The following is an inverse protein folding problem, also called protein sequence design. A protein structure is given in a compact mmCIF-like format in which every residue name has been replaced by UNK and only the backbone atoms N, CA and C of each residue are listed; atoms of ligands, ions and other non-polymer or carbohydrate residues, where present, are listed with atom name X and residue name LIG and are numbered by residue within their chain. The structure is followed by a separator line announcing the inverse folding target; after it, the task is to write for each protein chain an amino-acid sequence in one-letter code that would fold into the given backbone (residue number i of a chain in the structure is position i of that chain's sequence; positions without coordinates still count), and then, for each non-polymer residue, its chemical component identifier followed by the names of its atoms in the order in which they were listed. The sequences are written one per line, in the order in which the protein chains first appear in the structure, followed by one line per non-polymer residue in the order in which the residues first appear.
data_IF_070387514816
#
_entry.id   IF_070387514816
#
_cell.length_a   1.000
_cell.length_b   1.000
_cell.length_c   1.000
_cell.angle_alpha   90.00
_cell.angle_beta   90.00
_cell.angle_gamma   90.00
#
_symmetry.space_group_name_H-M   'P 1'
#
loop_
_entity.id
_entity.type
_entity.pdbx_description
1 polymer ?
#
# COMPACT_ATOMS: atom_id res chain seq x y z
N UNK A 1 -11.14 -25.52 25.72
CA UNK A 1 -11.86 -25.63 24.27
C UNK A 1 -10.74 -26.55 23.41
N UNK A 2 -11.93 -27.99 23.68
CA UNK A 2 -11.73 -28.77 22.59
C UNK A 2 -11.12 -28.80 21.56
N UNK A 3 -10.41 -29.74 21.17
CA UNK A 3 -9.23 -29.45 19.46
C UNK A 3 -10.38 -30.44 18.67
N UNK A 4 -10.76 -29.80 17.89
CA UNK A 4 -11.26 -29.76 16.55
C UNK A 4 -10.45 -30.23 15.78
N UNK A 5 -11.22 -32.07 15.68
CA UNK A 5 -10.05 -32.73 14.53
C UNK A 5 -10.80 -32.79 13.84
N UNK A 6 -10.32 -32.93 12.20
CA UNK A 6 -10.76 -33.26 11.04
C UNK A 6 -10.39 -34.19 10.58
N UNK A 7 -11.03 -35.43 10.15
CA UNK A 7 -10.78 -36.54 9.23
C UNK A 7 -10.57 -36.04 7.66
N UNK A 8 -9.09 -36.49 8.04
CA UNK A 8 -8.61 -36.51 6.13
C UNK A 8 -8.09 -37.36 5.42
N UNK A 9 -9.03 -38.22 4.63
CA UNK A 9 -8.83 -39.43 3.95
C UNK A 9 -7.69 -39.90 3.10
N UNK A 10 -6.54 -38.41 2.94
CA UNK A 10 -5.46 -38.26 2.40
C UNK A 10 -4.28 -38.74 3.30
N UNK A 11 -4.87 -38.34 4.97
CA UNK A 11 -3.46 -38.53 5.80
C UNK A 11 -2.88 -39.98 5.98
N UNK A 12 -1.69 -40.17 5.70
CA UNK A 12 -1.60 -41.57 6.14
C UNK A 12 -1.94 -42.22 8.06
N UNK A 13 -2.70 -41.47 8.46
CA UNK A 13 -3.51 -42.18 9.87
C UNK A 13 -4.79 -41.34 9.78
N UNK A 14 -5.45 -41.06 9.28
CA UNK A 14 -6.58 -40.40 9.20
C UNK A 14 -6.57 -39.07 10.01
N UNK A 15 -5.94 -38.41 10.88
CA UNK A 15 -6.22 -37.57 11.43
C UNK A 15 -4.62 -36.47 11.40
N UNK A 16 -5.74 -35.57 10.81
CA UNK A 16 -4.64 -34.15 10.66
C UNK A 16 -4.78 -32.92 12.14
N UNK A 17 -3.24 -32.78 13.05
CA UNK A 17 -3.74 -31.72 13.78
C UNK A 17 -3.49 -30.47 12.96
N UNK A 18 -4.59 -29.89 12.96
CA UNK A 18 -4.95 -28.35 11.87
C UNK A 18 -3.77 -27.61 12.25
N UNK A 19 -2.56 -27.42 12.12
CA UNK A 19 -1.98 -26.08 11.70
C UNK A 19 -2.69 -25.03 11.63
N UNK A 20 -3.18 -23.98 11.23
CA UNK A 20 -3.82 -22.90 10.59
C UNK A 20 -2.66 -21.46 10.24
N UNK A 21 -1.13 -22.36 10.02
CA UNK A 21 -0.31 -21.21 10.06
C UNK A 21 -0.26 -20.98 8.38
N UNK A 22 -0.21 -19.84 8.30
CA UNK A 22 -0.06 -18.85 6.72
C UNK A 22 0.82 -19.99 6.08
N UNK A 23 0.50 -19.97 4.63
CA UNK A 23 1.75 -20.37 4.21
C UNK A 23 1.76 -19.61 3.08
N UNK A 24 3.70 -19.24 2.90
CA UNK A 24 3.84 -18.92 1.85
C UNK A 24 4.55 -19.48 1.29
N UNK A 25 4.45 -19.64 -0.40
CA UNK A 25 5.55 -20.26 -1.39
C UNK A 25 5.24 -21.64 -0.85
N UNK A 26 4.43 -22.70 -0.37
CA UNK A 26 4.13 -23.63 0.20
C UNK A 26 4.70 -24.08 1.49
N UNK A 27 5.42 -23.01 2.09
CA UNK A 27 6.34 -22.90 3.32
C UNK A 27 5.85 -22.36 4.58
N UNK A 28 5.46 -23.17 5.65
CA UNK A 28 4.58 -22.86 6.85
C UNK A 28 5.34 -21.07 7.25
N UNK A 29 4.26 -20.33 7.35
CA UNK A 29 5.50 -19.48 8.18
C UNK A 29 5.45 -19.58 9.63
N UNK A 30 6.62 -19.51 10.37
CA UNK A 30 6.27 -19.84 11.52
C UNK A 30 6.34 -17.91 12.23
N UNK A 31 5.74 -18.24 13.63
CA UNK A 31 4.92 -17.52 14.21
C UNK A 31 6.13 -16.18 14.28
N UNK A 32 7.36 -16.20 14.66
CA UNK A 32 8.46 -15.31 15.12
C UNK A 32 8.65 -14.48 13.59
N UNK A 33 8.78 -15.15 11.98
CA UNK A 33 8.79 -15.11 11.02
C UNK A 33 7.63 -13.78 10.80
N UNK A 34 6.68 -14.15 10.91
CA UNK A 34 5.39 -13.57 10.67
C UNK A 34 5.28 -12.10 11.52
N UNK A 35 5.87 -12.06 12.90
CA UNK A 35 6.11 -10.83 13.59
C UNK A 35 7.16 -9.87 13.28
N UNK A 36 7.76 -10.44 12.86
CA UNK A 36 8.79 -9.71 11.65
C UNK A 36 8.17 -8.97 10.59
N UNK A 37 7.32 -9.93 9.93
CA UNK A 37 6.62 -9.27 8.57
C UNK A 37 5.96 -8.35 9.22
N UNK A 38 5.23 -8.63 9.71
CA UNK A 38 3.80 -7.31 10.17
C UNK A 38 4.65 -6.06 10.66
N UNK A 39 5.92 -6.37 11.52
CA UNK A 39 6.57 -5.32 11.97
C UNK A 39 7.27 -3.95 10.85
N UNK A 40 7.60 -4.81 10.00
CA UNK A 40 8.40 -4.28 8.36
C UNK A 40 7.34 -3.33 7.93
N UNK A 41 6.21 -4.20 7.72
CA UNK A 41 5.13 -3.82 7.11
C UNK A 41 4.53 -2.13 7.74
N UNK A 42 4.30 -2.31 8.80
CA UNK A 42 3.68 -1.25 9.88
C UNK A 42 4.72 -0.52 9.84
N UNK A 43 5.93 -0.55 9.77
CA UNK A 43 6.88 0.48 9.77
C UNK A 43 6.72 1.54 7.81
N UNK A 44 6.59 0.19 7.32
CA UNK A 44 6.71 0.82 5.83
C UNK A 44 5.20 1.51 5.82
N UNK A 45 4.40 1.34 6.29
CA UNK A 45 3.38 2.21 6.22
C UNK A 45 3.21 3.50 7.00
N UNK A 46 3.84 3.58 8.31
CA UNK A 46 3.55 4.97 8.74
C UNK A 46 4.92 5.77 8.06
N UNK A 47 6.18 5.09 7.55
CA UNK A 47 6.97 6.06 6.49
C UNK A 47 6.16 6.44 5.24
N UNK A 48 4.89 5.74 5.00
CA UNK A 48 4.74 6.35 3.56
C UNK A 48 4.06 7.34 4.24
N UNK A 49 2.99 7.23 5.20
CA UNK A 49 1.91 8.58 5.81
C UNK A 49 3.15 9.51 6.00
N UNK A 50 3.95 8.88 6.55
CA UNK A 50 4.46 10.53 7.28
C UNK A 50 5.09 11.18 6.13
N UNK A 51 5.62 10.71 4.88
CA UNK A 51 6.18 11.37 3.45
C UNK A 51 4.88 11.89 2.81
N UNK A 52 3.91 11.89 2.98
CA UNK A 52 2.17 12.14 2.10
C UNK A 52 2.44 12.98 3.05
N UNK A 53 2.18 13.23 4.24
CA UNK A 53 2.38 14.50 5.74
C UNK A 53 3.08 15.45 5.06
N UNK A 54 4.35 15.36 5.23
CA UNK A 54 5.16 16.18 4.46
C UNK A 54 5.23 16.59 3.50
N UNK A 55 4.51 16.07 2.04
CA UNK A 55 4.18 16.25 0.52
C UNK A 55 3.32 17.08 0.88
N UNK A 56 1.97 17.12 1.67
CA UNK A 56 1.18 17.97 1.86
C UNK A 56 1.83 18.92 2.37
N UNK A 57 1.98 18.86 3.62
CA UNK A 57 2.56 20.28 4.26
C UNK A 57 3.45 21.55 3.15
N UNK A 58 4.04 20.71 2.61
CA UNK A 58 5.08 21.14 1.44
C UNK A 58 4.59 21.98 0.07
N UNK A 59 3.23 21.65 0.12
CA UNK A 59 2.06 21.78 -1.45
C UNK A 59 1.46 23.12 -0.77
N UNK A 60 1.01 23.01 0.95
CA UNK A 60 0.32 23.92 1.05
C UNK A 60 1.07 25.25 1.51
N UNK A 61 2.56 24.74 1.90
CA UNK A 61 3.77 26.25 2.33
C UNK A 61 3.78 26.71 0.44
N UNK A 62 3.83 25.90 -0.31
CA UNK A 62 4.45 26.65 -1.90
C UNK A 62 2.66 27.17 -3.00
N UNK A 63 1.54 26.90 -2.13
CA UNK A 63 0.06 27.46 -2.59
C UNK A 63 0.16 28.54 -1.98
N UNK A 64 0.43 28.74 -0.34
CA UNK A 64 0.71 30.09 0.21
C UNK A 64 1.77 31.18 -0.26
N UNK A 65 2.83 30.73 -0.70
CA UNK A 65 4.04 31.49 -1.17
C UNK A 65 3.46 32.09 -2.49
N UNK A 66 2.40 31.33 -3.30
CA UNK A 66 2.39 31.62 -4.87
C UNK A 66 1.63 32.91 -5.01
N UNK A 67 2.35 33.77 -5.99
CA UNK A 67 1.51 34.98 -6.28
C UNK A 67 0.13 34.85 -6.57
N UNK A 68 -1.12 35.67 -6.60
CA UNK A 68 -2.40 35.67 -6.90
C UNK A 68 -2.18 35.21 -8.47
N UNK A 69 -2.68 34.43 -9.06
CA UNK A 69 -2.78 34.01 -10.62
C UNK A 69 -3.49 34.94 -11.24
N UNK A 70 -3.35 35.75 -12.19
CA UNK A 70 -4.48 36.59 -12.61
C UNK A 70 -5.39 35.59 -13.77
N UNK A 71 -6.14 36.03 -13.88
CA UNK A 71 -8.04 35.52 -14.90
C UNK A 71 -6.68 34.52 -16.46
N UNK A 72 -6.03 35.41 -16.89
CA UNK A 72 -5.21 35.32 -17.91
C UNK A 72 -4.41 34.33 -17.84
N UNK A 73 -3.48 34.31 -16.30
CA UNK A 73 -2.59 33.34 -16.56
C UNK A 73 -3.23 31.99 -15.77
N UNK A 74 -4.25 31.99 -15.23
CA UNK A 74 -5.10 30.64 -15.00
C UNK A 74 -5.73 30.14 -16.05
N UNK A 75 -5.76 30.65 -17.47
CA UNK A 75 -6.70 30.34 -18.83
C UNK A 75 -5.84 30.08 -19.83
N UNK A 76 -3.91 30.61 -19.70
CA UNK A 76 -3.13 29.87 -19.86
C UNK A 76 -2.55 28.26 -19.72
N UNK A 77 -2.43 28.51 -18.49
CA UNK A 77 -2.01 27.31 -17.51
C UNK A 77 -2.85 26.25 -17.79
N UNK A 78 -4.47 26.74 -17.72
CA UNK A 78 -5.25 25.18 -18.68
C UNK A 78 -5.53 25.20 -20.03
N UNK A 79 -4.80 25.97 -20.79
CA UNK A 79 -4.46 25.37 -22.13
C UNK A 79 -3.50 24.59 -21.80
N UNK A 80 -2.54 24.90 -21.46
CA UNK A 80 -1.01 24.45 -21.72
C UNK A 80 -1.31 22.76 -21.25
N UNK A 81 -1.68 22.71 -19.99
CA UNK A 81 -2.10 21.67 -19.52
C UNK A 81 -2.99 20.31 -20.51
N UNK A 82 -3.82 21.04 -21.11
CA UNK A 82 -4.59 20.30 -22.04
C UNK A 82 -4.07 19.58 -23.30
N UNK A 83 -2.95 20.44 -23.68
CA UNK A 83 -2.00 20.20 -24.57
C UNK A 83 -1.38 19.34 -24.43
N UNK A 84 -0.57 19.38 -23.18
CA UNK A 84 0.20 18.09 -22.27
C UNK A 84 -0.52 16.89 -22.28
N UNK A 85 -1.46 16.58 -21.76
CA UNK A 85 -2.88 15.20 -21.55
C UNK A 85 -2.88 15.20 -23.49
N UNK A 86 -2.82 16.07 -23.89
CA UNK A 86 -3.07 15.45 -25.43
C UNK A 86 -1.97 14.77 -26.15
N UNK A 87 -0.55 15.61 -26.09
CA UNK A 87 1.00 15.08 -26.66
C UNK A 87 1.05 14.02 -25.75
N UNK A 88 1.02 13.33 -24.67
CA UNK A 88 1.44 12.09 -24.11
C UNK A 88 0.48 11.19 -24.06
N UNK A 89 -1.04 11.35 -24.86
CA UNK A 89 -1.88 9.93 -25.20
C UNK A 89 -1.30 9.86 -26.55
N UNK A 90 -0.61 10.90 -27.44
CA UNK A 90 -0.28 10.50 -28.82
C UNK A 90 0.62 10.06 -28.69
N UNK A 91 1.66 9.34 -28.09
CA UNK A 91 2.80 9.26 -27.44
C UNK A 91 2.05 7.21 -26.91
#
# INVERSE_FOLDING_TARGET
MKNLVIIDPEAPRGFRRRSYALRVEGKTVRPPALRKFVQVVVKAQRDFAERERLEAAWVQRQLATAPPLTMAQTRMLRRVKSDLIRAAQKT
#
